data_IF_693316517317
#
_entry.id   IF_693316517317
#
_cell.length_a   1.000
_cell.length_b   1.000
_cell.length_c   1.000
_cell.angle_alpha   90.00
_cell.angle_beta   90.00
_cell.angle_gamma   90.00
#
_symmetry.space_group_name_H-M   'P 1'
#
loop_
_entity.id
_entity.type
_entity.pdbx_description
1 polymer ?
#
# COMPACT_ATOMS: atom_id res chain seq x y z
N UNK A 1 -4.94 12.75 7.55
CA UNK A 1 -3.85 12.98 6.64
C UNK A 1 -3.64 12.71 5.45
N UNK A 2 -3.74 13.39 4.72
CA UNK A 2 -2.95 13.34 3.29
C UNK A 2 -1.35 13.81 2.92
N UNK A 3 -0.79 12.18 2.49
CA UNK A 3 0.87 12.20 2.14
C UNK A 3 0.91 12.86 0.76
N UNK A 4 0.17 13.30 0.11
CA UNK A 4 -0.16 13.74 -0.93
C UNK A 4 -0.86 14.73 -1.10
N UNK A 5 -1.21 15.86 -1.98
CA UNK A 5 -2.15 16.77 -2.38
C UNK A 5 -2.95 15.96 -3.76
N UNK A 6 -4.07 16.02 -3.46
CA UNK A 6 -5.22 15.95 -4.68
C UNK A 6 -4.73 17.10 -5.71
N UNK A 7 -4.79 16.92 -6.83
CA UNK A 7 -4.69 17.81 -8.07
C UNK A 7 -6.15 18.51 -8.54
N UNK A 8 -6.74 17.59 -8.30
CA UNK A 8 -8.91 18.29 -7.93
C UNK A 8 -9.03 18.47 -7.04
N UNK A 9 -9.81 19.80 -7.11
CA UNK A 9 -10.03 20.31 -5.25
C UNK A 9 -11.11 19.54 -5.29
N UNK A 10 -12.04 18.96 -5.75
CA UNK A 10 -12.95 18.31 -5.48
C UNK A 10 -13.05 16.91 -4.86
N UNK A 11 -11.82 16.58 -5.50
CA UNK A 11 -11.05 14.96 -4.60
C UNK A 11 -10.81 15.47 -3.42
N UNK A 12 -9.85 16.85 -3.33
CA UNK A 12 -9.76 17.38 -1.60
C UNK A 12 -10.85 17.26 -0.68
N UNK A 13 -11.82 17.74 -1.21
CA UNK A 13 -13.16 18.35 -0.38
C UNK A 13 -13.78 16.77 -0.19
N UNK A 14 -13.96 15.64 -1.04
CA UNK A 14 -14.35 14.43 -0.54
C UNK A 14 -13.58 13.75 0.06
N UNK A 15 -12.10 13.66 0.63
CA UNK A 15 -10.83 13.27 0.88
C UNK A 15 -11.17 13.61 2.48
N UNK A 16 -11.35 15.10 3.08
CA UNK A 16 -11.26 16.10 4.02
C UNK A 16 -12.94 15.79 4.46
N UNK A 17 -13.98 15.54 3.77
CA UNK A 17 -15.17 15.50 4.50
C UNK A 17 -14.91 13.95 5.04
N UNK A 18 -14.35 13.46 5.56
CA UNK A 18 -14.46 12.02 6.41
C UNK A 18 -14.38 12.81 7.97
N UNK A 19 -13.90 13.91 7.93
CA UNK A 19 -13.30 14.40 8.96
C UNK A 19 -14.57 15.16 9.87
N UNK A 20 -14.62 15.33 11.41
CA UNK A 20 -15.51 15.44 12.01
C UNK A 20 -16.87 15.46 12.20
N UNK A 21 -17.25 14.02 13.36
CA UNK A 21 -18.72 13.44 13.24
C UNK A 21 -19.85 13.99 14.94
N UNK A 22 -20.89 14.03 14.76
CA UNK A 22 -21.26 14.07 15.67
C UNK A 22 -20.88 15.47 16.53
N UNK A 23 -20.93 15.92 16.34
CA UNK A 23 -20.13 17.75 17.11
C UNK A 23 -19.09 17.88 17.43
N UNK A 24 -17.96 16.89 17.07
CA UNK A 24 -16.50 16.51 16.94
C UNK A 24 -15.79 17.56 16.16
N UNK A 25 -14.77 18.13 16.42
CA UNK A 25 -13.91 18.79 15.34
C UNK A 25 -12.89 17.89 14.52
N UNK A 26 -13.41 17.62 13.11
CA UNK A 26 -12.09 17.46 12.89
C UNK A 26 -10.94 17.98 12.47
N UNK A 27 -9.71 17.28 12.51
CA UNK A 27 -8.50 17.94 11.66
C UNK A 27 -8.31 17.32 10.51
N UNK A 28 -7.74 18.03 9.56
CA UNK A 28 -7.20 17.00 8.09
C UNK A 28 -5.84 18.42 7.88
N UNK A 29 -4.53 17.15 7.98
CA UNK A 29 -2.99 17.83 7.83
C UNK A 29 -2.89 17.25 6.42
N UNK A 30 -2.58 18.11 5.95
CA UNK A 30 -1.96 17.90 4.10
C UNK A 30 -0.39 18.14 3.82
N UNK A 31 0.31 17.24 3.30
CA UNK A 31 1.61 17.70 3.07
C UNK A 31 1.85 17.90 1.53
N UNK A 32 2.78 19.12 0.97
CA UNK A 32 2.75 19.57 -0.29
C UNK A 32 3.99 19.75 -0.47
N UNK A 33 4.27 19.55 -1.56
CA UNK A 33 5.47 20.45 -2.22
C UNK A 33 5.33 21.27 -2.78
N UNK A 34 6.60 22.07 -3.65
CA UNK A 34 6.38 23.52 -4.04
C UNK A 34 5.64 22.97 -5.38
N UNK A 35 5.49 22.32 -6.44
CA UNK A 35 4.55 21.89 -7.55
C UNK A 35 2.95 21.58 -6.72
N UNK A 36 3.12 21.01 -6.28
CA UNK A 36 1.55 20.57 -5.29
C UNK A 36 0.65 22.10 -4.97
N UNK A 37 1.46 23.90 -4.31
CA UNK A 37 1.57 24.28 -3.94
C UNK A 37 0.74 25.29 -5.16
N UNK A 38 0.86 24.75 -6.54
CA UNK A 38 0.29 25.73 -7.10
C UNK A 38 -1.74 25.01 -7.09
N UNK A 39 -1.84 24.42 -7.04
CA UNK A 39 -3.22 23.34 -6.36
C UNK A 39 -4.03 24.18 -5.25
N UNK A 40 -3.07 24.88 -4.26
CA UNK A 40 -3.64 25.38 -3.38
C UNK A 40 -4.92 26.33 -3.61
N UNK A 41 -4.47 27.54 -4.31
CA UNK A 41 -5.41 28.57 -4.86
C UNK A 41 -7.08 28.03 -5.27
N UNK A 42 -6.73 26.97 -6.06
CA UNK A 42 -8.28 26.69 -6.29
C UNK A 42 -8.75 25.57 -5.24
N UNK A 43 -8.43 24.61 -4.36
CA UNK A 43 -8.96 23.95 -3.16
C UNK A 43 -9.11 25.54 -2.08
N UNK A 44 -8.45 26.56 -2.11
CA UNK A 44 -9.45 27.46 -1.21
C UNK A 44 -10.52 28.20 -1.74
N UNK A 45 -10.46 28.15 -3.15
CA UNK A 45 -11.73 29.06 -3.71
C UNK A 45 -12.65 27.63 -4.11
N UNK A 46 -12.98 26.73 -4.21
CA UNK A 46 -13.75 25.71 -3.43
C UNK A 46 -14.32 25.49 -2.30
N UNK A 47 -13.29 25.65 -0.95
CA UNK A 47 -13.78 25.51 0.17
C UNK A 47 -14.07 26.41 0.89
N UNK A 48 -14.31 27.41 -0.27
CA UNK A 48 -14.33 29.09 0.60
C UNK A 48 -13.26 29.34 2.20
N UNK A 49 -12.46 28.54 1.82
CA UNK A 49 -11.16 29.00 3.44
C UNK A 49 -9.94 28.86 2.81
N UNK A 50 -9.31 29.83 3.54
CA UNK A 50 -7.78 30.00 3.73
C UNK A 50 -7.08 28.74 4.33
N UNK A 51 -5.90 28.10 4.00
CA UNK A 51 -4.91 26.93 4.32
C UNK A 51 -3.95 27.21 5.12
N UNK A 52 -4.08 27.29 5.94
CA UNK A 52 -2.43 27.49 6.82
C UNK A 52 -1.63 26.53 6.88
N UNK A 53 -0.69 27.47 5.84
CA UNK A 53 0.54 26.55 5.42
C UNK A 53 1.81 26.94 6.01
N UNK A 54 2.62 25.77 6.83
CA UNK A 54 3.54 25.85 7.64
C UNK A 54 4.71 25.32 7.43
N UNK A 55 5.48 26.06 6.95
CA UNK A 55 6.92 25.46 6.40
C UNK A 55 8.03 24.14 7.68
N UNK A 56 8.14 22.93 6.99
CA UNK A 56 8.51 22.08 8.05
C UNK A 56 10.31 23.00 8.30
N UNK A 57 10.34 22.66 9.52
CA UNK A 57 11.65 23.20 10.28
C UNK A 57 12.60 21.99 9.61
N UNK A 58 13.82 22.92 9.56
CA UNK A 58 15.10 22.06 9.20
C UNK A 58 15.40 20.28 9.93
N UNK A 59 15.51 20.68 11.09
CA UNK A 59 15.23 19.27 11.79
C UNK A 59 14.55 18.10 11.39
N UNK A 60 13.08 18.72 10.74
CA UNK A 60 12.37 18.03 10.47
C UNK A 60 12.05 16.98 9.45
N UNK A 61 13.37 17.76 8.14
CA UNK A 61 13.86 17.32 6.87
C UNK A 61 14.95 16.46 7.00
N UNK A 62 15.33 16.43 8.05
CA UNK A 62 16.76 15.37 8.74
C UNK A 62 15.86 14.16 8.66
N UNK A 63 16.66 12.81 7.22
CA UNK A 63 16.53 11.92 7.53
C UNK A 63 17.11 10.73 9.03
N UNK A 64 16.47 10.33 9.55
CA UNK A 64 16.58 9.49 10.88
C UNK A 64 17.36 8.33 10.19
N UNK A 65 18.44 8.38 11.40
CA UNK A 65 20.07 7.74 11.14
C UNK A 65 18.97 6.05 10.71
N UNK A 66 19.34 5.14 9.38
CA UNK A 66 18.70 4.04 9.41
C UNK A 66 18.72 3.16 10.58
N UNK A 67 18.01 2.68 11.11
CA UNK A 67 18.34 1.74 12.66
C UNK A 67 18.78 0.43 11.63
N UNK A 68 19.84 0.01 12.10
CA UNK A 68 20.65 -1.26 11.85
C UNK A 68 19.63 -2.50 11.93
N UNK A 69 18.82 -2.74 10.99
CA UNK A 69 18.02 -4.59 11.44
C UNK A 69 18.66 -5.33 12.36
N UNK A 70 18.67 -5.20 13.47
CA UNK A 70 19.06 -6.39 14.64
C UNK A 70 18.74 -7.75 13.61
N UNK A 71 19.69 -8.51 13.43
CA UNK A 71 19.94 -9.23 12.35
C UNK A 71 19.02 -10.69 14.00
N UNK A 72 17.76 -10.97 12.82
CA UNK A 72 16.57 -11.96 13.92
C UNK A 72 17.94 -13.27 14.07
N UNK A 73 18.33 -14.04 15.06
CA UNK A 73 18.98 -14.82 15.26
C UNK A 73 18.13 -16.23 14.28
N UNK A 74 19.28 -16.72 13.08
CA UNK A 74 18.64 -17.57 12.11
C UNK A 74 17.91 -18.80 12.79
N UNK A 75 17.03 -19.02 13.31
CA UNK A 75 16.49 -20.19 14.03
C UNK A 75 17.25 -21.15 13.00
N UNK A 76 17.89 -22.65 13.53
CA UNK A 76 18.21 -23.64 12.87
C UNK A 76 17.39 -24.46 13.00
N UNK A 77 16.72 -24.84 11.75
CA UNK A 77 16.19 -25.56 11.59
C UNK A 77 16.38 -26.66 11.69
N UNK A 78 16.66 -27.79 12.42
CA UNK A 78 17.14 -28.75 12.41
C UNK A 78 15.98 -29.61 11.27
N UNK A 79 16.08 -30.27 10.55
CA UNK A 79 15.51 -30.70 9.45
C UNK A 79 15.67 -32.18 9.96
N UNK A 80 14.52 -32.83 10.08
CA UNK A 80 14.25 -34.11 10.45
C UNK A 80 14.46 -35.16 9.54
N UNK A 81 15.01 -35.85 9.30
CA UNK A 81 14.96 -37.03 8.21
C UNK A 81 13.71 -37.31 7.87
N UNK A 82 13.65 -37.72 6.39
CA UNK A 82 12.19 -37.37 5.68
C UNK A 82 12.14 -39.54 5.67
N UNK A 83 11.36 -39.09 6.08
CA UNK A 83 10.33 -41.11 6.06
C UNK A 83 11.09 -41.80 4.66
N UNK A 84 12.08 -42.80 4.33
CA UNK A 84 12.54 -43.50 3.16
C UNK A 84 11.06 -43.70 2.35
N UNK A 85 10.36 -43.56 1.13
CA UNK A 85 9.74 -43.68 0.23
C UNK A 85 9.41 -45.30 -0.14
N UNK A 86 8.81 -45.66 0.49
CA UNK A 86 8.44 -47.07 -0.30
C UNK A 86 7.98 -47.25 -1.70
N UNK A 87 8.97 -47.61 -2.67
CA UNK A 87 8.74 -47.77 -4.24
C UNK A 87 7.08 -48.60 -4.07
N UNK A 88 5.86 -48.16 -4.43
CA UNK A 88 5.31 -49.28 -5.62
C UNK A 88 5.17 -49.30 -6.76
N UNK A 89 4.54 -50.18 -7.51
CA UNK A 89 5.16 -50.35 -8.66
C UNK A 89 3.55 -49.63 -9.78
N UNK A 90 3.82 -49.08 -10.54
CA UNK A 90 3.03 -48.05 -11.11
C UNK A 90 2.16 -49.39 -12.21
N UNK A 91 0.89 -49.87 -11.86
CA UNK A 91 -0.07 -50.38 -12.76
C UNK A 91 0.08 -49.26 -14.18
N UNK A 92 -0.06 -50.49 -15.23
CA UNK A 92 0.27 -49.64 -16.96
C UNK A 92 -1.77 -49.34 -17.19
N UNK A 93 -1.53 -48.26 -17.66
CA UNK A 93 -2.51 -47.87 -18.56
C UNK A 93 -2.76 -48.24 -19.72
N UNK A 94 -4.20 -48.68 -20.01
CA UNK A 94 -4.35 -49.29 -21.55
C UNK A 94 -4.74 -48.07 -22.40
N UNK A 95 -4.41 -49.01 -23.59
CA UNK A 95 -3.60 -47.61 -24.77
C UNK A 95 -5.27 -47.06 -25.41
N UNK A 96 -5.60 -46.19 -25.83
CA UNK A 96 -7.06 -46.07 -26.74
C UNK A 96 -7.24 -46.44 -27.56
N UNK A 97 -8.40 -46.61 -28.14
CA UNK A 97 -8.62 -47.81 -29.27
C UNK A 97 -9.15 -46.36 -30.06
N UNK A 98 -8.72 -46.18 -31.79
CA UNK A 98 -9.48 -45.49 -32.79
C UNK A 98 -10.42 -45.89 -33.07
N UNK A 99 -11.88 -44.93 -33.04
CA UNK A 99 -12.77 -45.07 -34.00
C UNK A 99 -12.91 -44.77 -35.22
N UNK A 100 -13.15 -45.60 -36.11
CA UNK A 100 -13.10 -45.63 -37.35
C UNK A 100 -14.97 -45.80 -37.40
N UNK A 101 -15.28 -44.24 -38.09
CA UNK A 101 -16.46 -44.30 -38.75
C UNK A 101 -16.49 -43.13 -39.91
N UNK A 102 -16.64 -43.87 -40.84
CA UNK A 102 -16.31 -43.37 -42.51
C UNK A 102 -17.47 -44.43 -43.22
N UNK A 103 -18.58 -43.58 -43.81
CA UNK A 103 -19.66 -44.35 -44.99
C UNK A 103 -20.61 -45.22 -43.92
#
# INVERSE_FOLDING_TARGET
INFTLPRDPEDYVHRIGRTGRAGASGTSVSFADEKDAFYIPAIEELTDRELSCIEPNEDWLTMPKPVRARKRPRSRHKRKPAPTAQRSPRKARPAPKKSRDAA
#
